data_IF_570022208028
#
_entry.id   IF_570022208028
#
_cell.length_a   1.000
_cell.length_b   1.000
_cell.length_c   1.000
_cell.angle_alpha   90.00
_cell.angle_beta   90.00
_cell.angle_gamma   90.00
#
_symmetry.space_group_name_H-M   'P 1'
#
loop_
_entity.id
_entity.type
_entity.pdbx_description
1 polymer ?
#
# COMPACT_ATOMS: atom_id res chain seq x y z
N UNK A 1 -0.79 2.13 -29.87
CA UNK A 1 -0.86 1.73 -28.68
C UNK A 1 -1.59 2.94 -27.69
N UNK A 2 -2.71 3.50 -27.28
CA UNK A 2 -3.15 4.17 -27.15
C UNK A 2 -2.78 4.97 -25.42
N UNK A 3 -2.50 6.27 -25.39
CA UNK A 3 -2.37 6.71 -24.65
C UNK A 3 -3.88 6.74 -23.92
N UNK A 4 -3.69 6.48 -21.63
CA UNK A 4 -4.47 6.87 -21.09
C UNK A 4 -5.54 7.89 -21.83
N UNK A 5 -7.15 7.85 -21.56
CA UNK A 5 -7.96 8.72 -22.18
C UNK A 5 -7.99 10.09 -20.72
N UNK A 6 -8.21 11.48 -21.16
CA UNK A 6 -7.39 12.26 -20.58
C UNK A 6 -8.71 12.25 -19.27
N UNK A 7 -9.35 11.48 -19.18
CA UNK A 7 -10.52 12.02 -18.11
C UNK A 7 -10.01 10.48 -17.16
N UNK A 8 -9.55 9.64 -17.16
CA UNK A 8 -8.63 8.72 -16.27
C UNK A 8 -7.09 9.24 -15.60
N UNK A 9 -7.13 10.18 -16.05
CA UNK A 9 -5.74 10.87 -15.03
C UNK A 9 -6.37 11.89 -13.99
N UNK A 10 -7.80 12.47 -14.03
CA UNK A 10 -8.01 12.91 -13.44
C UNK A 10 -8.30 12.91 -11.98
N UNK A 11 -8.80 11.21 -11.54
CA UNK A 11 -8.27 11.04 -10.49
C UNK A 11 -6.76 10.85 -9.64
N UNK A 12 -6.38 10.45 -10.40
CA UNK A 12 -4.61 10.34 -9.94
C UNK A 12 -4.10 11.67 -9.45
N UNK A 13 -4.21 12.23 -10.37
CA UNK A 13 -3.87 13.71 -10.10
C UNK A 13 -4.27 14.77 -9.02
N UNK A 14 -5.26 14.61 -8.21
CA UNK A 14 -5.86 15.06 -7.09
C UNK A 14 -5.34 14.06 -6.66
N UNK A 15 -5.45 12.47 -6.12
CA UNK A 15 -4.68 11.80 -5.34
C UNK A 15 -3.54 12.23 -4.68
N UNK A 16 -2.51 12.21 -5.45
CA UNK A 16 -0.88 12.98 -6.16
C UNK A 16 -0.73 14.16 -5.04
N UNK A 17 -1.89 14.96 -5.37
CA UNK A 17 -1.67 16.18 -4.63
C UNK A 17 -1.96 15.82 -3.70
N UNK A 18 -3.44 15.20 -2.98
CA UNK A 18 -3.69 15.43 -1.68
C UNK A 18 -2.82 14.73 -0.95
N UNK A 19 -1.79 13.38 -1.09
CA UNK A 19 -0.67 12.63 -0.82
C UNK A 19 0.43 13.78 -0.34
N UNK A 20 0.99 14.43 -1.34
CA UNK A 20 1.63 15.75 -0.81
C UNK A 20 0.99 16.91 -0.09
N UNK A 21 0.27 16.75 0.59
CA UNK A 21 -0.30 17.59 1.74
C UNK A 21 -0.95 19.04 0.56
N UNK A 22 -1.54 18.38 -0.11
CA UNK A 22 -2.50 19.71 -1.23
C UNK A 22 -2.14 20.03 -2.47
N UNK A 23 -0.82 20.19 -2.42
CA UNK A 23 -0.05 20.92 -3.62
C UNK A 23 1.19 20.41 -3.79
N UNK A 24 1.29 20.53 -5.12
CA UNK A 24 2.95 20.09 -5.67
C UNK A 24 3.53 21.06 -7.22
N UNK A 25 5.02 20.57 -7.47
CA UNK A 25 5.22 21.30 -8.52
C UNK A 25 4.77 20.20 -9.64
N UNK A 26 4.32 20.43 -10.95
CA UNK A 26 3.81 19.86 -11.92
C UNK A 26 4.97 18.71 -12.38
N UNK A 27 6.40 19.18 -11.99
CA UNK A 27 6.96 18.32 -12.83
C UNK A 27 7.36 16.97 -11.97
N UNK A 28 7.16 16.98 -10.97
CA UNK A 28 7.15 15.87 -10.20
C UNK A 28 6.36 14.69 -10.46
N UNK A 29 4.94 15.03 -10.91
CA UNK A 29 3.56 14.72 -10.86
C UNK A 29 3.95 13.96 -12.63
N UNK A 30 4.77 14.52 -13.29
CA UNK A 30 4.62 14.12 -14.48
C UNK A 30 5.14 12.42 -14.63
N UNK A 31 6.32 12.38 -13.12
CA UNK A 31 6.92 10.85 -13.09
C UNK A 31 5.96 10.09 -12.20
N UNK A 32 5.53 10.54 -11.14
CA UNK A 32 4.64 9.93 -10.30
C UNK A 32 3.25 9.42 -10.54
N UNK A 33 2.86 9.77 -11.91
CA UNK A 33 1.54 9.28 -12.73
C UNK A 33 1.84 7.95 -13.43
N UNK A 34 3.05 7.94 -13.53
CA UNK A 34 3.02 6.92 -14.31
C UNK A 34 2.74 5.43 -13.73
N UNK A 35 3.43 5.69 -12.71
CA UNK A 35 3.05 3.95 -11.67
C UNK A 35 1.26 3.81 -12.01
N UNK A 36 0.46 4.61 -11.61
CA UNK A 36 -1.00 4.60 -12.28
C UNK A 36 -1.20 4.20 -13.72
N UNK A 37 -0.77 3.79 -14.63
CA UNK A 37 -1.00 3.77 -15.62
C UNK A 37 0.39 2.09 -15.97
N UNK A 38 0.06 1.18 -15.74
CA UNK A 38 1.14 0.13 -15.60
C UNK A 38 1.31 -0.64 -17.48
N UNK A 39 0.61 -0.13 -17.95
CA UNK A 39 0.37 -0.41 -19.77
C UNK A 39 0.99 0.47 -20.40
N UNK A 40 1.70 1.62 -19.84
CA UNK A 40 2.71 2.50 -20.41
C UNK A 40 3.81 2.06 -20.47
N UNK A 41 4.93 2.44 -21.83
CA UNK A 41 6.09 1.79 -21.58
C UNK A 41 6.99 2.65 -21.80
N UNK A 42 8.63 2.81 -21.85
CA UNK A 42 9.49 3.88 -21.99
C UNK A 42 9.23 4.67 -23.62
N UNK A 43 9.40 3.89 -24.28
CA UNK A 43 8.60 4.23 -25.24
C UNK A 43 7.83 5.65 -25.78
N UNK A 44 7.06 4.84 -25.26
CA UNK A 44 5.42 6.20 -24.83
C UNK A 44 5.77 7.07 -24.43
N UNK A 45 6.61 7.40 -23.12
CA UNK A 45 6.83 8.59 -22.21
C UNK A 45 7.98 8.97 -22.97
N UNK A 46 8.34 8.78 -23.96
CA UNK A 46 9.51 9.29 -24.61
C UNK A 46 8.56 10.39 -26.20
N UNK A 47 7.45 9.89 -25.94
CA UNK A 47 7.27 9.79 -27.55
C UNK A 47 6.68 10.84 -27.44
N UNK A 48 6.95 11.96 -28.86
CA UNK A 48 7.00 13.25 -28.95
C UNK A 48 6.12 13.83 -30.07
N UNK A 49 4.99 14.51 -30.01
CA UNK A 49 4.07 15.27 -31.46
C UNK A 49 5.11 15.85 -32.41
N UNK A 50 5.11 16.61 -33.86
CA UNK A 50 5.37 16.65 -34.69
C UNK A 50 6.26 18.51 -34.47
N UNK A 51 5.49 18.46 -33.20
CA UNK A 51 5.96 20.03 -33.08
C UNK A 51 6.75 20.01 -31.80
N UNK A 52 7.47 18.69 -31.72
CA UNK A 52 8.64 18.53 -30.40
C UNK A 52 8.46 18.67 -28.98
N UNK A 53 6.67 18.43 -28.94
CA UNK A 53 6.21 18.04 -27.66
C UNK A 53 5.66 17.10 -26.82
N UNK A 54 6.81 16.54 -25.77
CA UNK A 54 6.23 15.51 -25.19
C UNK A 54 4.94 15.34 -24.94
N UNK A 55 4.32 13.75 -25.58
CA UNK A 55 2.70 13.43 -25.71
C UNK A 55 2.52 13.19 -23.83
N UNK A 56 2.92 12.76 -23.54
CA UNK A 56 2.45 12.47 -21.80
C UNK A 56 2.29 13.62 -21.42
N UNK A 57 3.07 14.72 -21.48
CA UNK A 57 3.04 15.79 -20.26
C UNK A 57 1.74 16.69 -20.78
N UNK A 58 1.93 16.54 -22.08
CA UNK A 58 0.50 17.27 -22.91
C UNK A 58 -0.73 16.92 -22.48
N UNK A 59 -0.73 15.58 -22.14
CA UNK A 59 -2.10 15.07 -21.74
C UNK A 59 -2.36 14.94 -20.19
N UNK A 60 -0.93 15.06 -19.49
CA UNK A 60 -1.24 15.35 -17.82
C UNK A 60 -1.72 16.61 -17.60
N UNK A 61 -1.58 17.75 -18.74
CA UNK A 61 -1.45 19.35 -18.68
C UNK A 61 -2.91 19.49 -19.14
N UNK A 62 -3.26 18.87 -20.31
CA UNK A 62 -4.52 18.57 -20.57
C UNK A 62 -5.73 18.04 -19.22
N UNK A 63 -5.86 17.29 -18.54
CA UNK A 63 -6.09 16.85 -17.30
C UNK A 63 -6.39 17.71 -16.19
N UNK A 64 -5.19 18.14 -15.57
CA UNK A 64 -5.25 19.54 -15.05
C UNK A 64 -5.95 20.57 -15.61
N UNK A 65 -6.38 20.98 -17.01
CA UNK A 65 -6.72 22.14 -17.46
C UNK A 65 -8.53 21.87 -16.74
N UNK A 66 -8.00 20.65 -17.45
CA UNK A 66 -10.00 20.14 -16.73
C UNK A 66 -10.51 20.15 -15.90
N UNK A 67 -9.30 19.51 -14.90
CA UNK A 67 -9.92 19.83 -13.38
C UNK A 67 -9.99 20.74 -12.68
N UNK A 68 -9.00 21.98 -13.37
CA UNK A 68 -8.55 23.69 -13.11
C UNK A 68 -10.35 24.16 -13.53
N UNK A 69 -11.49 24.04 -14.61
CA UNK A 69 -12.08 24.34 -15.16
C UNK A 69 -13.27 23.74 -14.30
N UNK A 70 -13.37 22.74 -13.73
CA UNK A 70 -14.38 22.16 -12.87
C UNK A 70 -14.19 22.91 -11.66
N UNK A 71 -13.29 22.99 -11.31
CA UNK A 71 -13.10 24.04 -9.93
C UNK A 71 -12.05 22.53 -9.08
N UNK A 72 -11.74 21.80 -9.29
CA UNK A 72 -11.14 20.52 -8.24
C UNK A 72 -9.61 21.03 -7.86
N UNK A 73 -9.15 21.84 -8.73
CA UNK A 73 -7.70 22.24 -9.13
C UNK A 73 -7.47 23.77 -9.53
N UNK A 74 -6.42 23.82 -8.96
CA UNK A 74 -6.24 25.92 -9.13
C UNK A 74 -4.48 25.17 -9.45
N UNK A 75 -4.45 26.09 -10.58
CA UNK A 75 -2.72 26.08 -11.39
C UNK A 75 -2.38 27.65 -10.95
N UNK A 76 -0.88 27.65 -10.31
CA UNK A 76 -0.06 28.30 -10.08
C UNK A 76 0.94 28.03 -10.28
N UNK A 77 1.31 28.86 -11.72
CA UNK A 77 2.54 29.00 -12.54
C UNK A 77 2.75 27.20 -12.75
N UNK A 78 3.72 26.58 -12.06
CA UNK A 78 4.23 25.43 -11.85
C UNK A 78 4.17 24.66 -10.99
N UNK A 79 3.23 25.19 -9.77
CA UNK A 79 2.26 24.27 -8.66
C UNK A 79 1.06 24.15 -9.05
N UNK A 80 0.75 23.25 -8.99
CA UNK A 80 -0.88 23.00 -8.75
C UNK A 80 -1.43 22.58 -7.62
N UNK A 81 -2.87 23.13 -6.68
CA UNK A 81 -3.05 23.02 -5.59
C UNK A 81 -4.24 22.23 -5.52
N UNK A 82 -4.59 21.58 -4.71
CA UNK A 82 -5.77 20.74 -4.47
C UNK A 82 -6.84 21.87 -3.92
N UNK A 83 -8.06 21.87 -4.60
CA UNK A 83 -9.27 22.78 -3.93
C UNK A 83 -10.23 21.79 -3.23
N UNK A 84 -10.73 22.47 -2.19
CA UNK A 84 -11.79 21.63 -1.46
C UNK A 84 -12.81 21.12 -2.41
N UNK A 85 -13.03 20.96 -3.63
CA UNK A 85 -13.82 20.45 -4.30
C UNK A 85 -13.17 19.37 -4.54
N UNK A 86 -11.90 19.39 -5.14
CA UNK A 86 -11.04 18.34 -5.69
C UNK A 86 -10.24 17.38 -3.96
N UNK A 87 -10.29 18.20 -3.27
CA UNK A 87 -10.18 17.10 -1.91
C UNK A 87 -11.90 16.20 -1.16
N UNK A 88 -12.71 16.96 -1.62
CA UNK A 88 -14.18 15.70 -1.28
C UNK A 88 -14.31 15.14 -2.48
N UNK A 89 -13.98 15.42 -3.99
CA UNK A 89 -13.77 14.17 -4.85
C UNK A 89 -12.87 13.47 -4.78
N UNK A 90 -11.33 13.18 -3.67
CA UNK A 90 -10.71 12.33 -3.56
C UNK A 90 -11.04 11.59 -3.01
N UNK A 91 -11.93 12.20 -1.35
CA UNK A 91 -12.81 11.24 -0.27
C UNK A 91 -13.95 10.75 -0.74
N UNK A 92 -14.71 10.94 -1.40
CA UNK A 92 -15.88 10.68 -2.43
C UNK A 92 -15.45 9.12 -3.01
N UNK A 93 -14.30 9.58 -3.68
CA UNK A 93 -13.81 8.29 -4.88
C UNK A 93 -12.90 6.77 -3.65
N UNK A 94 -12.37 7.34 -2.93
CA UNK A 94 -12.07 6.94 -1.71
C UNK A 94 -13.13 5.74 -0.96
N UNK A 95 -14.03 6.42 -1.07
CA UNK A 95 -15.65 5.91 -0.32
C UNK A 95 -15.87 5.17 -1.45
N UNK A 96 -15.94 5.22 -2.92
CA UNK A 96 -16.75 4.29 -3.87
C UNK A 96 -15.93 3.38 -4.30
N UNK A 97 -14.31 3.29 -3.81
CA UNK A 97 -13.44 2.25 -4.26
C UNK A 97 -13.23 1.49 -2.78
N UNK A 98 -14.68 1.60 -1.67
CA UNK A 98 -14.32 0.53 -0.72
C UNK A 98 -14.93 -1.29 -0.99
N UNK A 99 -14.25 -2.00 -1.04
CA UNK A 99 -14.46 -3.28 -0.96
C UNK A 99 -15.56 -3.61 -0.29
N UNK A 100 -17.01 -3.75 -0.38
CA UNK A 100 -17.85 -3.36 0.70
C UNK A 100 -17.84 -4.12 2.40
N UNK A 101 -17.39 -3.25 3.11
CA UNK A 101 -17.18 -3.05 4.23
C UNK A 101 -16.77 -1.99 4.98
N UNK A 102 -16.84 -0.49 5.21
CA UNK A 102 -16.51 0.17 6.00
C UNK A 102 -17.92 0.17 7.36
N UNK A 103 -18.26 -1.35 7.20
CA UNK A 103 -18.27 -1.14 9.17
C UNK A 103 -16.89 -1.20 9.95
N UNK A 104 -17.03 0.25 9.95
CA UNK A 104 -15.88 0.38 11.60
C UNK A 104 -16.34 -0.60 12.33
N UNK A 105 -15.99 -1.70 12.83
CA UNK A 105 -16.15 -2.25 13.51
C UNK A 105 -16.28 -0.99 15.36
N UNK A 106 -17.08 -1.10 15.96
CA UNK A 106 -16.75 0.12 17.38
C UNK A 106 -15.27 -0.23 17.93
N UNK A 107 -14.77 0.07 18.12
CA UNK A 107 -13.31 0.40 18.79
C UNK A 107 -12.91 -0.83 19.41
N UNK A 108 -12.66 -1.86 18.65
CA UNK A 108 -12.34 -2.95 19.44
C UNK A 108 -10.28 -2.94 19.29
N UNK A 109 -9.99 -2.34 20.07
CA UNK A 109 -8.36 -2.62 20.17
C UNK A 109 -8.15 -3.64 19.70
N UNK A 110 -7.48 -3.61 18.67
CA UNK A 110 -7.20 -5.29 18.16
C UNK A 110 -5.71 -5.77 19.08
N UNK A 111 -5.99 -6.79 20.16
CA UNK A 111 -4.57 -7.06 21.20
C UNK A 111 -3.91 -8.01 20.52
N UNK A 112 -2.34 -7.99 20.85
CA UNK A 112 -1.25 -8.57 20.17
C UNK A 112 -1.88 -9.43 20.16
N UNK A 113 -2.07 -10.24 21.42
CA UNK A 113 -2.44 -12.30 20.94
C UNK A 113 -3.51 -12.56 19.68
N UNK A 114 -4.83 -11.88 19.47
CA UNK A 114 -5.56 -11.69 18.49
C UNK A 114 -4.98 -11.51 17.05
N UNK A 115 -4.35 -10.38 17.24
CA UNK A 115 -3.22 -10.21 15.48
C UNK A 115 -2.65 -11.94 15.69
N UNK A 116 -1.64 -11.93 16.49
CA UNK A 116 -1.39 -12.82 16.54
C UNK A 116 -2.01 -14.74 16.02
N UNK A 117 -3.03 -14.72 16.83
CA UNK A 117 -3.96 -15.79 16.08
C UNK A 117 -4.46 -15.32 15.16
N UNK A 118 -4.93 -14.12 14.05
CA UNK A 118 -5.35 -13.76 12.91
C UNK A 118 -4.31 -14.80 12.16
N UNK A 119 -3.11 -13.80 12.09
CA UNK A 119 -2.36 -14.18 11.17
C UNK A 119 -1.77 -16.20 11.44
N UNK A 120 -2.08 -16.95 12.17
CA UNK A 120 -1.93 -18.33 12.01
C UNK A 120 -3.23 -18.93 10.88
N UNK A 121 -4.53 -18.38 11.51
CA UNK A 121 -5.89 -18.70 10.66
C UNK A 121 -5.19 -18.59 9.28
N UNK A 122 -5.21 -16.76 8.89
CA UNK A 122 -4.81 -16.75 7.59
C UNK A 122 -3.84 -17.86 7.00
N UNK A 123 -2.23 -18.08 7.55
CA UNK A 123 -1.52 -18.77 7.01
C UNK A 123 -2.03 -20.27 6.55
N UNK A 124 -2.72 -21.09 7.74
CA UNK A 124 -3.22 -22.12 7.54
C UNK A 124 -4.68 -22.31 6.33
N UNK A 125 -5.16 -20.85 5.97
CA UNK A 125 -6.33 -21.41 5.35
C UNK A 125 -5.19 -20.86 3.56
N UNK A 126 -4.22 -20.94 3.56
CA UNK A 126 -3.26 -20.18 2.81
C UNK A 126 -2.57 -21.63 2.52
N UNK A 127 -2.55 -22.53 2.87
CA UNK A 127 -2.10 -23.71 3.33
C UNK A 127 -0.11 -23.53 3.47
N UNK A 128 -0.15 -22.88 4.26
CA UNK A 128 1.34 -22.47 5.09
C UNK A 128 0.97 -23.18 6.46
N UNK A 129 2.45 -23.56 7.10
CA UNK A 129 2.50 -24.45 8.37
C UNK A 129 2.40 -22.91 9.40
N UNK A 130 2.02 -22.19 10.24
CA UNK A 130 1.89 -21.35 10.77
C UNK A 130 2.20 -21.72 12.11
N UNK A 131 3.25 -20.99 12.83
CA UNK A 131 3.05 -20.70 14.31
C UNK A 131 3.21 -19.39 15.04
N UNK A 132 2.92 -19.28 16.08
CA UNK A 132 3.27 -18.20 17.23
C UNK A 132 4.38 -18.42 17.84
N UNK A 133 4.95 -17.05 18.68
CA UNK A 133 5.70 -17.19 19.71
C UNK A 133 7.06 -18.13 19.27
N UNK A 134 7.60 -18.21 17.69
CA UNK A 134 8.58 -19.40 17.72
C UNK A 134 9.77 -18.40 17.40
N UNK A 135 10.53 -19.14 18.27
CA UNK A 135 11.97 -18.34 18.59
C UNK A 135 11.75 -17.38 19.27
N UNK A 136 12.28 -16.48 18.29
CA UNK A 136 12.14 -14.57 18.99
C UNK A 136 11.24 -14.24 18.45
N UNK A 137 10.24 -14.55 17.16
CA UNK A 137 9.52 -13.87 16.05
C UNK A 137 7.86 -14.43 16.93
N UNK A 138 7.16 -13.58 16.87
CA UNK A 138 5.73 -13.53 17.22
C UNK A 138 4.78 -14.05 15.97
N UNK A 139 5.08 -14.38 15.15
CA UNK A 139 4.11 -15.39 14.31
C UNK A 139 5.41 -15.40 13.01
N UNK A 140 5.48 -16.99 12.52
CA UNK A 140 6.33 -17.47 11.27
C UNK A 140 4.98 -18.81 10.43
N UNK A 141 5.44 -18.54 9.35
CA UNK A 141 5.08 -19.27 8.54
C UNK A 141 6.28 -20.11 7.63
N UNK A 142 5.60 -21.46 7.42
CA UNK A 142 6.87 -22.67 6.43
C UNK A 142 5.87 -23.31 5.22
N UNK A 143 6.29 -23.55 4.73
CA UNK A 143 5.47 -24.61 3.52
C UNK A 143 5.07 -26.04 4.37
N UNK A 144 5.91 -26.26 5.30
CA UNK A 144 5.44 -27.57 5.95
C UNK A 144 6.29 -27.46 7.01
N UNK A 145 5.79 -28.48 8.37
CA UNK A 145 5.79 -28.26 9.07
C UNK A 145 7.63 -28.69 9.90
N UNK A 146 8.24 -29.67 8.57
CA UNK A 146 9.56 -29.97 8.68
C UNK A 146 10.25 -29.13 7.65
N UNK A 147 9.84 -27.97 7.34
CA UNK A 147 10.66 -27.22 6.25
C UNK A 147 11.53 -25.78 7.51
N UNK A 148 13.21 -25.88 7.41
CA UNK A 148 13.49 -25.53 8.16
C UNK A 148 13.92 -23.87 7.72
N UNK A 149 13.26 -23.69 6.36
CA UNK A 149 12.82 -21.98 5.98
C UNK A 149 12.04 -21.95 6.62
N UNK A 150 11.88 -20.41 7.17
CA UNK A 150 11.12 -19.69 7.80
C UNK A 150 10.57 -19.00 6.50
N UNK A 151 9.27 -18.80 5.68
CA UNK A 151 8.84 -18.56 4.32
C UNK A 151 8.45 -16.92 4.89
N UNK A 152 7.66 -16.78 5.54
CA UNK A 152 7.40 -15.38 6.05
C UNK A 152 7.47 -15.31 7.46
N UNK A 153 7.80 -13.96 7.79
CA UNK A 153 7.95 -13.73 9.42
C UNK A 153 7.19 -12.32 9.60
N UNK A 154 6.22 -12.38 10.84
CA UNK A 154 5.31 -11.61 10.85
C UNK A 154 6.21 -11.02 12.58
N UNK A 155 6.19 -9.64 13.04
CA UNK A 155 6.50 -8.92 14.26
C UNK A 155 4.78 -7.77 13.97
N UNK A 156 4.30 -8.19 15.15
CA UNK A 156 2.87 -7.28 15.57
C UNK A 156 2.93 -6.21 16.78
N UNK A 157 3.18 -5.20 16.75
CA UNK A 157 3.54 -3.72 17.19
C UNK A 157 2.16 -3.34 17.86
N UNK A 158 1.53 -3.21 18.98
CA UNK A 158 0.61 -2.68 18.88
C UNK A 158 0.45 -1.37 20.01
N UNK A 159 1.64 -1.39 21.07
CA UNK A 159 1.79 -1.06 22.14
C UNK A 159 3.55 -0.82 21.87
N UNK A 160 4.42 0.37 22.52
CA UNK A 160 6.01 0.26 22.41
C UNK A 160 6.78 0.60 21.31
N UNK A 161 7.74 0.28 21.55
CA UNK A 161 8.87 0.57 20.03
C UNK A 161 9.08 -0.26 19.00
N UNK A 162 8.88 0.09 17.74
CA UNK A 162 8.69 -0.30 16.46
C UNK A 162 10.38 -1.13 16.05
N UNK A 163 11.43 -0.21 16.57
CA UNK A 163 12.99 -0.64 16.61
C UNK A 163 13.19 -2.32 16.74
N UNK A 164 12.69 -2.56 17.67
CA UNK A 164 12.85 -4.10 18.18
C UNK A 164 12.43 -5.11 17.20
N UNK A 165 10.96 -4.85 17.12
CA UNK A 165 10.68 -5.36 15.92
C UNK A 165 11.23 -5.65 14.44
N UNK A 166 11.52 -4.22 13.72
CA UNK A 166 12.23 -4.47 13.06
C UNK A 166 13.71 -4.85 13.08
N UNK A 167 14.31 -4.74 13.85
CA UNK A 167 15.77 -5.87 14.53
C UNK A 167 15.59 -6.92 13.82
N UNK A 168 14.31 -7.30 15.18
CA UNK A 168 13.80 -9.05 14.37
C UNK A 168 13.75 -9.29 12.90
N UNK A 169 12.76 -8.58 12.48
CA UNK A 169 13.00 -8.91 10.92
C UNK A 169 14.07 -8.78 9.79
N UNK A 170 14.71 -7.90 10.43
CA UNK A 170 16.13 -7.57 9.59
C UNK A 170 17.12 -8.66 9.75
N UNK A 171 17.35 -9.47 10.88
CA UNK A 171 17.58 -10.87 11.23
C UNK A 171 17.03 -12.03 10.40
N UNK A 172 15.97 -12.02 10.32
CA UNK A 172 15.03 -12.98 9.62
C UNK A 172 15.31 -12.81 8.03
N UNK A 173 15.62 -11.85 7.44
CA UNK A 173 16.00 -11.50 6.31
C UNK A 173 17.46 -11.52 6.04
N UNK A 174 17.91 -11.03 7.04
CA UNK A 174 19.81 -11.77 6.80
C UNK A 174 19.84 -13.52 6.45
N UNK A 175 19.27 -13.97 7.73
CA UNK A 175 19.58 -15.48 7.96
C UNK A 175 19.17 -16.12 6.66
N UNK A 176 17.40 -16.18 6.46
CA UNK A 176 16.80 -16.69 5.33
C UNK A 176 16.10 -16.24 4.53
N UNK A 177 16.30 -14.82 4.04
CA UNK A 177 15.61 -14.14 2.83
C UNK A 177 13.76 -14.01 3.28
N UNK A 178 13.84 -14.53 4.58
CA UNK A 178 12.10 -13.93 4.68
C UNK A 178 11.34 -12.88 4.01
N UNK A 179 10.12 -13.30 3.57
CA UNK A 179 9.44 -12.24 3.11
C UNK A 179 8.77 -11.67 4.84
N UNK A 180 8.68 -10.49 4.80
CA UNK A 180 8.78 -9.54 6.19
C UNK A 180 7.73 -9.03 6.36
N UNK A 181 6.83 -8.59 7.23
CA UNK A 181 5.53 -8.36 7.79
C UNK A 181 5.34 -7.66 9.15
N UNK A 182 5.50 -6.46 9.23
CA UNK A 182 5.15 -5.74 10.41
C UNK A 182 3.87 -5.26 10.93
N UNK A 183 3.05 -5.55 11.77
CA UNK A 183 1.85 -5.50 12.07
C UNK A 183 1.79 -3.72 12.99
N UNK A 184 0.92 -3.34 13.10
CA UNK A 184 0.75 -1.79 13.52
C UNK A 184 -0.70 -1.18 13.54
N UNK A 185 -0.81 -0.56 14.88
CA UNK A 185 -1.48 0.42 15.20
C UNK A 185 -1.91 1.58 14.59
N UNK A 186 -3.04 1.36 13.51
CA UNK A 186 -3.56 2.60 12.44
C UNK A 186 -2.87 3.98 13.03
N UNK A 187 -3.15 4.15 13.93
CA UNK A 187 -2.65 5.93 14.54
C UNK A 187 -1.31 6.18 14.35
N UNK A 188 -0.35 5.55 13.87
CA UNK A 188 1.29 5.30 13.71
C UNK A 188 1.65 5.49 12.32
N UNK A 189 0.97 4.91 11.17
CA UNK A 189 1.25 4.34 9.98
C UNK A 189 2.29 5.39 8.76
N UNK A 190 1.64 6.01 8.80
CA UNK A 190 2.49 6.73 7.33
C UNK A 190 3.45 7.34 7.89
N UNK A 191 3.43 8.12 9.10
CA UNK A 191 4.47 9.25 9.54
C UNK A 191 5.41 8.85 10.37
N UNK A 192 5.86 7.33 10.80
CA UNK A 192 6.77 7.17 11.74
C UNK A 192 7.51 6.05 11.12
N UNK A 193 6.53 5.19 9.91
CA UNK A 193 8.04 4.67 8.97
C UNK A 193 8.65 5.34 8.09
N UNK A 194 8.48 6.28 7.43
CA UNK A 194 8.98 7.11 6.38
C UNK A 194 10.44 7.56 7.44
N UNK A 195 10.29 8.49 8.50
CA UNK A 195 11.58 8.75 9.11
C UNK A 195 12.29 8.45 9.66
N UNK A 196 12.07 6.79 10.41
CA UNK A 196 12.92 6.05 10.80
C UNK A 196 13.51 5.15 10.26
N UNK A 197 13.26 4.90 8.75
CA UNK A 197 13.11 4.17 7.64
C UNK A 197 14.38 4.84 6.71
N UNK A 198 14.91 5.67 7.04
CA UNK A 198 16.06 6.81 6.05
C UNK A 198 17.19 6.13 6.86
N UNK A 199 17.35 5.53 8.37
CA UNK A 199 18.57 5.13 8.64
C UNK A 199 19.02 3.90 8.45
N UNK A 200 19.05 2.47 10.16
CA UNK A 200 19.50 1.52 10.18
C UNK A 200 18.77 0.18 9.49
N UNK A 201 17.33 0.69 8.82
CA UNK A 201 17.04 -0.74 8.44
C UNK A 201 16.46 -0.40 6.66
N UNK A 202 17.36 0.84 6.30
CA UNK A 202 17.25 0.70 4.62
C UNK A 202 17.13 -0.10 3.87
N UNK A 203 18.33 -1.04 3.94
CA UNK A 203 18.67 -2.59 3.27
C UNK A 203 17.34 -3.18 3.54
N UNK A 204 16.20 -3.45 4.40
CA UNK A 204 15.28 -4.62 4.33
C UNK A 204 13.87 -3.84 4.40
N UNK A 205 14.19 -2.31 3.34
CA UNK A 205 13.13 -1.49 3.36
C UNK A 205 11.87 -1.94 2.03
N UNK A 206 12.72 -2.78 1.61
CA UNK A 206 11.80 -2.98 -0.26
C UNK A 206 11.20 -4.44 0.28
N UNK A 207 11.83 -5.03 1.28
CA UNK A 207 11.25 -6.55 1.87
C UNK A 207 10.40 -6.07 2.62
N UNK A 208 9.83 -5.15 3.75
CA UNK A 208 8.94 -5.43 4.60
C UNK A 208 7.65 -4.84 4.33
N UNK A 209 6.60 -5.53 4.46
CA UNK A 209 4.98 -4.89 4.14
C UNK A 209 4.76 -4.52 5.47
N UNK A 210 4.15 -3.43 5.48
CA UNK A 210 3.87 -2.78 6.64
C UNK A 210 1.80 -3.35 6.59
N UNK A 211 1.13 -3.73 7.45
CA UNK A 211 0.30 -3.97 7.63
C UNK A 211 -0.79 -3.28 8.50
N UNK A 212 -1.66 -2.17 8.98
CA UNK A 212 -2.62 -1.84 9.76
C UNK A 212 -3.28 -2.90 10.46
N UNK A 213 -3.65 -2.80 11.71
CA UNK A 213 -4.22 -3.92 12.51
C UNK A 213 -5.84 -3.70 12.09
N UNK A 214 -6.51 -2.87 11.37
CA UNK A 214 -7.87 -2.87 11.07
C UNK A 214 -7.59 -3.50 9.60
N UNK A 215 -6.58 -3.30 8.73
CA UNK A 215 -6.12 -4.05 7.39
C UNK A 215 -6.29 -5.67 7.50
N UNK A 216 -5.11 -5.27 8.49
CA UNK A 216 -5.20 -7.30 9.10
C UNK A 216 -6.70 -7.89 9.36
N UNK A 217 -7.39 -7.31 10.34
CA UNK A 217 -8.92 -8.04 10.45
C UNK A 217 -9.23 -7.87 9.65
N UNK A 218 -9.84 -6.81 8.35
CA UNK A 218 -10.34 -7.06 7.40
C UNK A 218 -10.15 -8.15 6.60
N UNK A 219 -8.45 -8.23 6.03
CA UNK A 219 -8.14 -9.40 5.20
C UNK A 219 -8.82 -10.45 6.16
N UNK A 220 -8.28 -10.82 7.34
CA UNK A 220 -8.79 -11.90 7.88
C UNK A 220 -10.37 -12.14 7.96
N UNK A 221 -10.92 -11.49 8.08
CA UNK A 221 -12.90 -11.75 7.89
C UNK A 221 -13.10 -12.04 6.46
N UNK A 222 -12.47 -11.31 5.74
CA UNK A 222 -12.85 -11.57 3.99
C UNK A 222 -12.12 -13.22 3.59
N UNK A 223 -10.82 -13.27 4.35
CA UNK A 223 -10.99 -14.87 4.26
C UNK A 223 -11.45 -15.78 4.80
N UNK A 224 -11.64 -15.67 5.39
CA UNK A 224 -12.90 -16.48 6.80
C UNK A 224 -14.02 -16.70 5.94
N UNK A 225 -14.71 -15.61 4.98
CA UNK A 225 -15.84 -15.95 4.34
C UNK A 225 -15.77 -16.79 3.46
N UNK A 226 -14.62 -17.12 2.59
CA UNK A 226 -14.29 -17.46 1.76
C UNK A 226 -13.54 -18.62 1.65
N UNK A 227 -13.77 -19.20 3.54
CA UNK A 227 -12.77 -20.49 3.31
C UNK A 227 -13.19 -21.54 2.92
N UNK A 228 -14.15 -21.71 2.53
CA UNK A 228 -14.45 -23.15 1.73
C UNK A 228 -14.15 -23.02 0.30
N UNK A 229 -14.23 -21.88 -0.77
CA UNK A 229 -13.57 -21.59 -1.77
C UNK A 229 -11.85 -21.84 -1.88
N UNK A 230 -11.35 -21.57 -0.71
CA UNK A 230 -10.05 -21.42 -0.36
C UNK A 230 -9.36 -22.89 -0.33
N UNK A 231 -10.50 -23.47 0.67
CA UNK A 231 -9.97 -24.80 0.62
C UNK A 231 -9.88 -26.03 -1.13
N UNK A 232 -11.05 -25.92 -1.21
CA UNK A 232 -11.40 -26.32 -2.98
C UNK A 232 -9.88 -26.25 -3.62
N UNK A 233 -9.49 -24.69 -3.87
CA UNK A 233 -8.55 -24.42 -4.83
C UNK A 233 -6.71 -24.81 -4.37
N UNK A 234 -6.83 -25.18 -3.03
CA UNK A 234 -5.48 -25.67 -2.04
C UNK A 234 -5.40 -27.48 -2.60
N UNK A 235 -6.30 -28.19 -2.75
CA UNK A 235 -6.66 -29.30 -2.67
C UNK A 235 -6.32 -29.63 -4.14
N UNK A 236 -5.20 -30.28 -4.33
CA UNK A 236 -4.62 -30.89 -5.65
C UNK A 236 -4.76 -32.59 -5.41
#
# INVERSE_FOLDING_TARGET
>A
MPFPETTRLALPILQELHATGGSDQVKYLYARLVSYFPQLVPEDLDACTNAGRNRWRMLVQRAGKELEAVGELKRERTRWLLTARGQKRVETEAVQFTPTNHVTPASQTLTHKEAQRMLIEIGQWLGHYAQMEFERYDVVWRASQTSPRLSHVFEVQISGSVDSALTRLKHAYEQQRSNLFLVIADERDQRFAGKRMAGAFHEIWSAVTVIGTGELQRLHTALAQQQALLSHLMTE
#
